data_IF_241265778911
#
_entry.id   IF_241265778911
#
_cell.length_a   1.000
_cell.length_b   1.000
_cell.length_c   1.000
_cell.angle_alpha   90.00
_cell.angle_beta   90.00
_cell.angle_gamma   90.00
#
_symmetry.space_group_name_H-M   'P 1'
#
loop_
_entity.id
_entity.type
_entity.pdbx_description
1 polymer ?
#
# COMPACT_ATOMS: atom_id res chain seq x y z
N UNK A 1 -5.94 -21.31 -8.94
CA UNK A 1 -4.44 -20.66 -9.94
C UNK A 1 -4.31 -21.12 -11.02
N UNK A 2 -3.59 -21.20 -11.91
CA UNK A 2 -3.42 -22.12 -13.39
C UNK A 2 -1.46 -22.40 -13.17
N UNK A 3 -0.71 -22.90 -12.58
CA UNK A 3 0.28 -23.50 -13.10
C UNK A 3 -0.44 -24.40 -14.54
N UNK A 4 0.78 -24.34 -15.96
CA UNK A 4 0.16 -24.95 -16.57
C UNK A 4 -1.11 -25.62 -17.44
N UNK A 5 -2.23 -24.64 -17.15
CA UNK A 5 -3.43 -25.08 -17.31
C UNK A 5 -4.31 -25.67 -16.05
N UNK A 6 -3.57 -25.75 -15.08
CA UNK A 6 -4.24 -27.25 -14.26
C UNK A 6 -4.84 -26.70 -13.14
N UNK A 7 -6.09 -26.60 -12.78
CA UNK A 7 -6.72 -25.98 -12.04
C UNK A 7 -5.79 -26.09 -10.24
N UNK A 8 -5.23 -25.51 -9.98
CA UNK A 8 -4.17 -25.87 -8.24
C UNK A 8 -5.79 -26.12 -7.86
N UNK A 9 -5.69 -27.25 -6.72
CA UNK A 9 -6.93 -27.65 -5.95
C UNK A 9 -6.55 -26.68 -4.90
N UNK A 10 -7.48 -26.50 -3.85
CA UNK A 10 -7.45 -26.28 -2.85
C UNK A 10 -6.92 -24.41 -2.29
N UNK A 11 -7.40 -23.47 -3.53
CA UNK A 11 -7.66 -21.80 -3.60
C UNK A 11 -9.42 -21.62 -2.95
N UNK A 12 -9.49 -22.13 -1.83
CA UNK A 12 -10.50 -22.03 -0.99
C UNK A 12 -10.71 -20.58 -0.40
N UNK A 13 -11.75 -19.62 -0.20
CA UNK A 13 -11.90 -18.32 1.00
C UNK A 13 -11.76 -19.21 1.99
N UNK A 14 -10.72 -20.07 2.38
CA UNK A 14 -10.74 -20.84 3.69
C UNK A 14 -9.19 -20.06 4.79
N UNK A 15 -8.72 -18.75 4.10
CA UNK A 15 -7.77 -18.29 5.00
C UNK A 15 -8.37 -17.27 5.92
N UNK A 16 -9.05 -17.88 6.56
CA UNK A 16 -9.49 -16.95 7.79
C UNK A 16 -8.74 -16.98 8.69
N UNK A 17 -8.51 -15.96 9.56
CA UNK A 17 -7.45 -16.05 11.21
C UNK A 17 -8.42 -15.49 12.15
N UNK A 18 -7.93 -15.87 13.49
CA UNK A 18 -9.02 -15.12 14.57
C UNK A 18 -7.75 -14.53 15.17
N UNK A 19 -8.16 -13.21 15.93
CA UNK A 19 -7.15 -12.77 16.39
C UNK A 19 -6.62 -13.20 17.74
N UNK A 20 -6.82 -14.35 18.58
CA UNK A 20 -6.07 -14.77 19.25
C UNK A 20 -5.25 -16.32 18.81
N UNK A 21 -5.22 -15.90 17.35
CA UNK A 21 -4.59 -17.78 16.91
C UNK A 21 -3.71 -16.79 16.03
N UNK A 22 -3.19 -15.51 15.82
CA UNK A 22 -2.29 -15.13 14.86
C UNK A 22 -1.06 -15.72 14.54
N UNK A 23 -0.56 -16.62 15.73
CA UNK A 23 1.21 -16.90 15.78
C UNK A 23 1.83 -15.70 15.99
N UNK A 24 3.45 -16.25 16.45
CA UNK A 24 4.77 -15.66 16.59
C UNK A 24 4.78 -14.60 15.22
N UNK A 25 4.86 -13.02 15.66
CA UNK A 25 5.49 -12.30 14.68
C UNK A 25 6.82 -12.24 14.26
N UNK A 26 6.99 -12.84 13.25
CA UNK A 26 8.26 -12.33 12.46
C UNK A 26 8.60 -11.30 11.55
N UNK A 27 9.62 -10.44 12.23
CA UNK A 27 10.22 -9.57 11.40
C UNK A 27 10.58 -9.52 9.95
N UNK A 28 10.17 -9.49 8.88
CA UNK A 28 10.70 -9.39 7.20
C UNK A 28 11.37 -8.39 7.03
N UNK A 29 11.94 -8.40 6.69
CA UNK A 29 12.92 -6.54 5.86
C UNK A 29 12.64 -6.86 4.37
N UNK A 30 11.84 -7.47 3.76
CA UNK A 30 11.84 -7.77 2.58
C UNK A 30 11.47 -6.60 1.55
N UNK A 31 11.37 -5.61 1.94
CA UNK A 31 11.51 -4.51 1.52
C UNK A 31 12.40 -4.22 0.24
N UNK A 32 13.41 -5.03 -0.20
CA UNK A 32 14.39 -5.70 -0.83
C UNK A 32 13.53 -6.89 -1.86
N UNK A 33 12.23 -7.88 -1.96
CA UNK A 33 12.10 -8.54 -2.88
C UNK A 33 11.00 -9.15 -2.17
N UNK A 34 10.02 -9.42 -3.06
CA UNK A 34 9.16 -10.77 -3.56
C UNK A 34 8.66 -11.44 -2.13
N UNK A 35 8.12 -10.99 -1.24
CA UNK A 35 6.50 -12.07 -0.92
C UNK A 35 7.14 -13.34 0.29
N UNK A 36 7.44 -12.97 1.10
CA UNK A 36 7.26 -13.96 2.19
C UNK A 36 6.32 -14.98 2.19
N UNK A 37 5.04 -14.90 1.43
CA UNK A 37 4.00 -15.38 1.88
C UNK A 37 3.52 -16.47 1.17
N UNK A 38 4.47 -16.29 -0.15
CA UNK A 38 3.90 -17.21 -1.38
C UNK A 38 4.71 -18.98 -0.97
N UNK A 39 5.68 -19.14 -0.12
CA UNK A 39 6.06 -19.98 0.48
C UNK A 39 5.93 -20.69 1.25
N UNK A 40 5.11 -20.68 2.39
CA UNK A 40 4.45 -20.91 3.61
C UNK A 40 5.44 -21.62 4.80
N UNK A 41 6.57 -20.97 4.70
CA UNK A 41 7.74 -21.59 5.36
C UNK A 41 7.83 -20.57 6.96
N UNK A 42 7.03 -19.67 7.11
CA UNK A 42 6.55 -18.86 8.37
C UNK A 42 5.88 -19.63 9.25
N UNK A 43 5.51 -19.53 10.72
CA UNK A 43 4.69 -19.91 11.51
C UNK A 43 3.95 -19.11 11.74
N UNK A 44 3.59 -17.67 11.08
CA UNK A 44 2.38 -16.51 10.89
C UNK A 44 1.36 -17.28 10.51
N UNK A 45 0.22 -16.88 10.41
CA UNK A 45 -0.63 -17.26 10.17
C UNK A 45 -1.58 -15.93 9.40
N UNK A 46 -1.23 -15.66 8.40
CA UNK A 46 -1.70 -14.73 7.37
C UNK A 46 -3.85 -15.07 6.56
N UNK A 47 -3.84 -14.24 7.06
CA UNK A 47 -5.53 -14.23 6.54
C UNK A 47 -6.02 -13.05 6.86
N UNK A 48 -7.63 -13.28 6.34
CA UNK A 48 -8.93 -12.43 6.62
C UNK A 48 -9.42 -12.56 7.72
N UNK A 49 -9.75 -11.89 8.58
CA UNK A 49 -10.98 -11.85 9.80
C UNK A 49 -11.76 -10.25 9.31
N UNK A 50 -12.95 -10.37 10.34
CA UNK A 50 -13.64 -9.22 10.49
C UNK A 50 -14.06 -8.63 11.82
N UNK A 51 -14.09 -7.56 12.06
CA UNK A 51 -13.72 -6.77 12.61
C UNK A 51 -15.25 -5.79 13.08
N UNK A 52 -15.72 -6.01 13.95
CA UNK A 52 -17.14 -4.77 13.87
C UNK A 52 -17.04 -2.90 13.30
N UNK A 53 -15.94 -2.79 13.88
CA UNK A 53 -15.22 -1.41 13.95
C UNK A 53 -14.42 -1.41 12.57
N UNK A 54 -13.48 -1.98 12.22
CA UNK A 54 -12.33 -1.67 10.93
C UNK A 54 -13.05 -2.71 9.68
N UNK A 55 -14.17 -3.20 9.75
CA UNK A 55 -14.22 -4.68 9.05
C UNK A 55 -13.74 -5.15 8.69
N UNK A 56 -13.58 -5.59 7.37
CA UNK A 56 -12.45 -6.65 7.17
C UNK A 56 -10.78 -6.28 7.17
N UNK A 57 -10.08 -6.87 7.84
CA UNK A 57 -9.35 -7.08 7.89
C UNK A 57 -7.95 -8.27 7.32
N UNK A 58 -7.06 -7.60 6.27
CA UNK A 58 -5.90 -8.90 6.03
C UNK A 58 -4.87 -8.65 7.07
N UNK A 59 -4.09 -9.61 7.22
CA UNK A 59 -3.06 -9.74 8.10
C UNK A 59 -1.55 -9.56 7.69
N UNK A 60 -1.71 -10.44 6.43
CA UNK A 60 -0.35 -9.73 6.04
C UNK A 60 -0.25 -8.61 5.59
N UNK A 61 -0.99 -7.62 4.75
CA UNK A 61 -1.08 -5.91 4.75
C UNK A 61 -0.85 -5.35 6.07
N UNK A 62 -1.18 -5.74 7.53
CA UNK A 62 -0.94 -5.32 8.55
C UNK A 62 0.68 -5.46 9.28
N UNK A 63 1.14 -6.82 8.78
CA UNK A 63 2.38 -7.09 9.10
C UNK A 63 3.49 -6.65 7.93
N UNK A 64 3.39 -6.55 6.66
CA UNK A 64 4.40 -5.97 5.77
C UNK A 64 4.42 -4.15 5.64
N UNK A 65 3.24 -3.77 6.18
CA UNK A 65 3.14 -2.27 6.28
C UNK A 65 4.06 -1.76 7.74
N UNK A 66 3.49 -2.44 8.87
CA UNK A 66 4.41 -2.71 9.87
C UNK A 66 5.82 -2.97 10.10
N UNK A 67 6.59 -4.33 9.49
CA UNK A 67 7.84 -4.24 9.19
C UNK A 67 8.40 -2.71 8.60
N UNK A 68 7.64 -2.65 7.33
CA UNK A 68 8.35 -1.57 6.52
C UNK A 68 8.36 -0.30 7.44
N UNK A 69 7.50 0.01 8.61
CA UNK A 69 7.58 1.07 9.44
C UNK A 69 8.85 0.49 10.22
N UNK A 70 9.22 -0.32 11.03
CA UNK A 70 10.30 -0.30 11.38
C UNK A 70 11.51 -0.59 10.80
N UNK A 71 11.47 -0.97 9.66
CA UNK A 71 12.68 -0.53 8.42
C UNK A 71 12.70 1.15 8.05
N UNK A 72 11.85 1.18 7.72
CA UNK A 72 12.41 2.95 7.60
C UNK A 72 12.58 3.89 8.54
N UNK A 73 11.95 3.50 9.67
CA UNK A 73 12.44 4.08 11.12
C UNK A 73 13.74 3.73 11.18
N UNK A 74 14.40 2.40 11.73
CA UNK A 74 15.87 2.56 11.59
C UNK A 74 16.76 3.16 10.68
N UNK A 75 16.64 3.32 9.30
CA UNK A 75 17.06 3.86 8.21
C UNK A 75 17.19 5.54 8.78
N UNK A 76 15.75 5.80 8.78
CA UNK A 76 15.17 7.36 9.18
C UNK A 76 16.06 8.17 10.21
N UNK A 77 15.71 7.49 11.28
CA UNK A 77 16.47 8.05 12.53
C UNK A 77 17.84 8.52 12.48
N UNK A 78 19.03 7.37 12.55
CA UNK A 78 20.44 8.11 12.88
C UNK A 78 20.58 9.27 11.61
N UNK A 79 19.83 9.86 11.10
CA UNK A 79 20.10 10.81 9.62
C UNK A 79 18.72 11.51 9.47
N UNK A 80 18.23 12.12 10.63
CA UNK A 80 17.31 12.79 10.75
C UNK A 80 17.37 13.79 10.50
N UNK A 81 16.78 14.75 9.36
CA UNK A 81 17.50 16.09 8.69
C UNK A 81 18.39 16.67 8.00
N UNK A 82 18.94 15.45 7.73
CA UNK A 82 19.63 15.10 6.39
C UNK A 82 19.01 15.08 5.17
N UNK A 83 19.40 15.31 3.96
CA UNK A 83 18.59 15.57 2.77
C UNK A 83 19.94 14.41 2.06
N UNK A 84 18.95 12.99 2.14
CA UNK A 84 19.11 11.93 1.28
C UNK A 84 17.77 11.37 0.58
N UNK A 85 18.65 9.88 0.40
CA UNK A 85 17.17 8.86 -0.18
C UNK A 85 17.80 7.19 0.15
N UNK A 86 16.62 6.51 0.28
CA UNK A 86 16.64 5.01 0.53
C UNK A 86 16.34 4.72 -1.06
N UNK A 87 17.06 4.34 -1.61
CA UNK A 87 16.61 3.64 -2.86
C UNK A 87 15.64 1.97 -2.61
N UNK A 88 14.95 1.86 -3.27
CA UNK A 88 14.10 0.93 -3.57
C UNK A 88 14.08 0.00 -4.57
N UNK A 89 13.53 -1.55 -4.54
CA UNK A 89 13.69 -2.13 -5.95
C UNK A 89 12.42 -1.97 -6.48
N UNK A 90 12.55 -2.01 -8.06
CA UNK A 90 11.95 -1.84 -9.33
C UNK A 90 10.68 -2.22 -8.72
N UNK A 91 9.00 -1.09 -9.07
CA UNK A 91 7.69 -1.77 -9.00
C UNK A 91 7.11 -0.96 -9.94
N UNK A 92 6.87 -1.63 -11.20
CA UNK A 92 6.74 -0.61 -12.53
C UNK A 92 7.16 0.61 -12.59
N UNK A 93 8.42 1.20 -11.82
CA UNK A 93 8.72 2.28 -11.31
C UNK A 93 9.93 2.32 -10.66
N UNK A 94 11.64 2.97 -11.19
CA UNK A 94 12.28 2.99 -9.65
C UNK A 94 11.83 3.43 -8.82
N UNK A 95 11.80 3.18 -7.16
CA UNK A 95 11.31 3.96 -6.16
C UNK A 95 12.36 4.00 -5.42
N UNK A 96 12.17 5.64 -4.73
CA UNK A 96 13.15 6.05 -3.52
C UNK A 96 12.35 6.52 -3.01
N UNK A 97 12.44 6.51 -1.32
CA UNK A 97 12.23 7.32 -0.25
C UNK A 97 13.26 8.69 -0.36
N UNK A 98 12.92 9.86 -0.84
CA UNK A 98 13.76 11.17 -0.69
C UNK A 98 12.87 11.62 0.88
N UNK A 99 14.42 11.95 1.23
CA UNK A 99 14.29 12.81 2.19
C UNK A 99 14.94 13.99 2.14
N UNK A 100 14.40 15.09 2.73
CA UNK A 100 14.29 16.73 2.34
C UNK A 100 15.31 17.14 3.54
N UNK A 101 16.00 18.28 3.65
CA UNK A 101 17.44 18.31 4.75
C UNK A 101 15.94 19.84 5.32
N UNK A 102 15.92 19.43 6.77
CA UNK A 102 15.21 20.22 7.91
C UNK A 102 16.11 20.08 9.07
N UNK A 103 15.61 21.27 10.11
CA UNK A 103 16.26 20.93 11.43
C UNK A 103 15.37 20.21 11.95
N UNK A 104 15.81 19.45 12.41
CA UNK A 104 15.10 18.64 13.54
C UNK A 104 15.17 19.05 15.09
N UNK A 105 14.03 18.52 15.65
CA UNK A 105 13.96 19.18 17.19
C UNK A 105 15.15 19.34 18.05
N UNK A 106 15.67 19.88 19.06
CA UNK A 106 16.68 19.46 19.69
C UNK A 106 16.33 18.61 21.20
N UNK A 107 14.82 17.87 21.51
CA UNK A 107 14.69 17.13 22.20
C UNK A 107 14.47 16.25 21.27
N UNK A 108 15.38 14.60 22.32
CA UNK A 108 15.86 13.81 21.05
C UNK A 108 14.65 12.83 21.66
N UNK A 109 13.34 13.30 22.17
CA UNK A 109 12.12 12.02 22.21
C UNK A 109 11.17 12.59 21.18
N UNK A 110 11.33 13.66 20.78
CA UNK A 110 10.73 14.73 20.34
C UNK A 110 11.54 14.10 18.64
N UNK A 111 12.91 14.05 18.70
CA UNK A 111 13.36 13.71 17.51
C UNK A 111 12.81 12.12 17.09
N UNK A 112 12.77 11.09 18.34
CA UNK A 112 12.38 9.77 18.17
C UNK A 112 11.06 9.73 17.54
N UNK A 113 10.17 10.32 18.07
CA UNK A 113 8.69 10.37 17.73
C UNK A 113 8.39 10.63 16.23
N UNK A 114 9.13 11.37 15.67
CA UNK A 114 9.20 12.40 14.58
C UNK A 114 9.45 11.12 14.04
N UNK A 115 10.22 10.84 13.77
CA UNK A 115 10.78 9.79 12.84
C UNK A 115 10.17 8.20 12.93
N UNK A 116 9.43 7.93 14.04
CA UNK A 116 8.45 6.92 13.90
C UNK A 116 7.09 6.73 13.18
N UNK A 117 7.04 8.22 13.17
CA UNK A 117 5.57 8.66 12.58
C UNK A 117 5.87 9.02 11.25
N UNK A 118 7.00 9.71 10.79
CA UNK A 118 7.38 10.04 9.10
C UNK A 118 7.67 8.81 9.01
N UNK A 119 8.51 7.46 9.42
CA UNK A 119 8.55 6.10 9.12
C UNK A 119 6.70 5.16 8.78
N UNK A 120 6.05 5.74 9.36
CA UNK A 120 4.94 4.73 9.78
C UNK A 120 4.26 5.85 7.62
N UNK A 121 4.03 7.06 7.72
CA UNK A 121 3.48 7.53 6.87
C UNK A 121 4.33 7.14 5.48
N UNK A 122 5.71 7.24 5.61
CA UNK A 122 6.54 6.68 4.29
C UNK A 122 5.98 5.07 3.92
N UNK A 123 5.83 4.59 4.83
CA UNK A 123 5.43 2.82 4.63
C UNK A 123 3.94 2.51 4.45
N UNK A 124 3.57 3.43 4.79
CA UNK A 124 1.71 3.66 3.94
C UNK A 124 1.66 4.18 2.88
N UNK A 125 2.70 4.73 2.35
CA UNK A 125 2.68 5.37 1.21
C UNK A 125 3.40 4.34 0.10
N UNK A 126 4.51 3.54 0.48
CA UNK A 126 4.74 2.38 -0.46
C UNK A 126 3.35 1.11 -0.09
N UNK A 127 2.93 0.81 0.48
CA UNK A 127 1.74 0.12 0.73
C UNK A 127 0.72 0.33 -0.16
N UNK A 128 0.14 1.53 -0.49
CA UNK A 128 -0.37 2.29 -0.94
C UNK A 128 -0.11 2.24 -2.60
N UNK A 129 1.58 2.85 -3.35
CA UNK A 129 2.21 2.26 -4.34
C UNK A 129 1.88 0.88 -5.04
N UNK A 130 1.85 -0.24 -3.65
CA UNK A 130 2.10 -1.57 -4.36
C UNK A 130 1.00 -2.06 -4.63
N UNK A 131 -0.19 -1.68 -4.22
CA UNK A 131 -1.39 -1.92 -4.78
C UNK A 131 -2.12 -1.02 -6.29
N UNK A 132 -1.05 0.03 -6.57
CA UNK A 132 -1.35 0.79 -7.69
C UNK A 132 -0.25 -0.33 -8.31
N UNK A 133 0.40 -0.42 -8.44
CA UNK A 133 1.63 -1.14 -9.10
C UNK A 133 0.93 -2.17 -9.52
N UNK A 134 0.60 -3.36 -8.69
CA UNK A 134 -0.26 -4.68 -9.29
C UNK A 134 -1.31 -4.75 -9.71
N UNK A 135 -2.33 -3.63 -10.07
CA UNK A 135 -3.26 -2.83 -10.83
C UNK A 135 -2.67 -2.90 -12.07
N UNK A 136 -2.02 -2.23 -12.40
CA UNK A 136 -1.12 -2.21 -13.66
C UNK A 136 -0.38 -3.40 -14.14
N UNK A 137 -0.29 -4.51 -13.51
CA UNK A 137 0.65 -5.48 -14.17
C UNK A 137 1.94 -5.74 -13.37
N UNK A 138 2.09 -5.46 -12.35
CA UNK A 138 2.96 -5.83 -11.13
C UNK A 138 2.91 -6.93 -10.90
N UNK A 139 3.61 -7.98 -10.58
CA UNK A 139 4.34 -9.45 -10.32
C UNK A 139 5.06 -9.22 -9.66
N UNK A 140 5.25 -9.89 -8.40
CA UNK A 140 6.49 -10.31 -7.60
C UNK A 140 7.00 -11.37 -7.91
N UNK A 141 6.71 -12.23 -8.68
CA UNK A 141 6.54 -13.72 -8.68
C UNK A 141 6.07 -13.40 -10.40
N UNK A 142 7.22 -13.56 -10.98
CA UNK A 142 7.49 -13.48 -12.44
C UNK A 142 6.14 -15.09 -12.92
N UNK A 143 5.06 -14.37 -13.56
CA UNK A 143 3.89 -15.42 -14.18
C UNK A 143 2.81 -15.52 -13.64
N UNK A 144 2.80 -15.03 -12.09
CA UNK A 144 1.79 -14.80 -11.23
C UNK A 144 1.55 -13.46 -11.09
N UNK A 145 -0.34 -13.02 -11.34
CA UNK A 145 -0.70 -12.02 -11.78
C UNK A 145 -1.10 -11.45 -9.75
N UNK A 146 -0.97 -10.78 -9.75
CA UNK A 146 -1.47 -9.90 -8.30
C UNK A 146 -2.35 -8.50 -8.76
N UNK A 147 -3.02 -8.72 -9.64
CA UNK A 147 -3.78 -7.74 -10.45
C UNK A 147 -5.68 -8.19 -9.50
N UNK A 148 -5.20 -9.11 -9.13
CA UNK A 148 -6.67 -10.16 -7.90
C UNK A 148 -6.80 -9.14 -7.03
N UNK A 149 -5.32 -9.13 -6.52
CA UNK A 149 -5.64 -8.61 -4.63
C UNK A 149 -5.29 -6.93 -4.87
N UNK A 150 -5.09 -6.30 -6.08
CA UNK A 150 -4.71 -5.43 -5.74
C UNK A 150 -6.46 -4.14 -5.63
N UNK A 151 -6.07 -3.41 -4.45
CA UNK A 151 -7.02 -2.40 -3.90
C UNK A 151 -8.08 -3.25 -3.27
N UNK A 152 -8.08 -4.11 -3.06
CA UNK A 152 -9.22 -4.98 -2.14
C UNK A 152 -9.92 -3.73 -1.21
N UNK A 153 -11.02 -3.95 -0.93
CA UNK A 153 -11.80 -2.82 -0.10
C UNK A 153 -11.45 -2.88 1.36
N UNK A 154 -10.46 -4.01 1.68
CA UNK A 154 -9.56 -3.69 2.97
C UNK A 154 -8.15 -2.99 2.81
N UNK A 155 -7.39 -3.35 2.31
CA UNK A 155 -6.01 -3.21 2.34
C UNK A 155 -5.56 -2.13 2.41
N UNK A 156 -5.87 -1.09 2.04
CA UNK A 156 -5.64 -0.11 2.62
C UNK A 156 -5.69 1.05 4.25
N UNK A 157 -7.34 -0.15 4.66
CA UNK A 157 -7.28 0.09 5.84
C UNK A 157 -5.96 -0.90 6.69
N UNK A 158 -6.02 -1.72 6.64
CA UNK A 158 -5.06 -3.11 7.02
C UNK A 158 -3.78 -2.45 7.06
N UNK A 159 -3.06 -1.72 5.79
CA UNK A 159 -1.88 -1.02 5.68
C UNK A 159 -1.58 -0.29 6.61
N UNK A 160 -2.78 0.90 7.04
CA UNK A 160 -3.05 1.79 8.10
C UNK A 160 -2.90 1.50 9.22
N UNK A 161 -3.36 0.40 9.85
CA UNK A 161 -3.58 0.21 11.17
C UNK A 161 -2.29 -0.51 11.28
N UNK A 162 -1.43 -1.21 10.41
CA UNK A 162 0.07 -1.71 10.39
C UNK A 162 0.97 -0.68 10.45
N UNK A 163 0.78 0.28 9.67
CA UNK A 163 1.77 1.07 10.20
C UNK A 163 1.56 2.09 11.40
N UNK A 164 0.07 1.99 12.26
CA UNK A 164 0.22 2.31 13.41
C UNK A 164 0.36 1.76 14.82
N UNK A 165 0.41 0.51 14.46
CA UNK A 165 0.69 -0.71 15.17
C UNK A 165 2.31 -0.66 15.60
N UNK A 166 3.08 -0.73 14.31
CA UNK A 166 4.62 -0.50 14.33
C UNK A 166 4.81 0.91 14.96
N UNK A 167 3.85 2.10 14.42
CA UNK A 167 4.48 3.45 15.37
C UNK A 167 4.31 3.16 16.72
N UNK A 168 3.34 2.60 17.33
CA UNK A 168 2.97 2.08 18.92
C UNK A 168 4.01 1.31 19.66
N UNK A 169 4.74 0.46 19.06
CA UNK A 169 5.89 -0.31 18.92
C UNK A 169 6.92 0.11 18.90
N UNK A 170 7.44 1.31 18.19
CA UNK A 170 8.03 1.86 18.30
C UNK A 170 8.58 3.16 19.39
N UNK A 171 7.48 3.38 19.86
CA UNK A 171 6.94 4.24 20.82
C UNK A 171 7.15 3.76 21.93
N UNK A 172 7.25 2.72 22.23
CA UNK A 172 7.06 1.62 23.76
C UNK A 172 8.50 1.31 23.67
N UNK A 173 9.54 1.22 22.56
CA UNK A 173 10.36 1.20 23.02
C UNK A 173 10.83 -0.38 22.54
N UNK A 174 9.88 -0.83 21.67
CA UNK A 174 10.62 -2.16 20.83
C UNK A 174 10.88 -2.32 20.03
N UNK A 175 11.36 -1.13 19.31
CA UNK A 175 12.79 -0.83 18.10
C UNK A 175 14.24 -1.25 18.64
N UNK A 176 14.70 -1.79 20.16
CA UNK A 176 15.44 -1.89 20.45
C UNK A 176 16.45 -3.19 19.89
N UNK A 177 15.52 -3.57 19.73
CA UNK A 177 15.85 -5.14 18.96
C UNK A 177 14.66 -5.84 17.77
N UNK A 178 15.00 -6.48 16.63
CA UNK A 178 13.83 -7.74 15.80
C UNK A 178 13.31 -8.67 16.97
N UNK A 179 13.67 -8.97 18.00
CA UNK A 179 12.89 -9.96 18.83
C UNK A 179 11.92 -9.07 19.97
N UNK A 180 12.56 -7.62 20.28
CA UNK A 180 11.82 -7.07 21.04
C UNK A 180 10.49 -6.23 20.06
N UNK A 181 10.88 -5.91 19.00
CA UNK A 181 9.46 -5.72 18.37
C UNK A 181 8.70 -6.94 18.15
N UNK A 182 9.39 -7.66 17.40
CA UNK A 182 8.01 -9.38 17.66
C UNK A 182 7.55 -9.17 18.65
N UNK A 183 7.89 -9.18 20.06
CA UNK A 183 7.10 -9.55 20.98
C UNK A 183 6.17 -8.24 21.13
N UNK A 184 6.52 -7.46 20.82
CA UNK A 184 5.41 -5.94 20.86
C UNK A 184 4.66 -6.40 19.76
N UNK A 185 4.22 -6.46 18.93
CA UNK A 185 3.31 -6.88 18.04
C UNK A 185 2.93 -8.13 18.20
N UNK A 186 3.42 -9.48 18.66
CA UNK A 186 2.88 -10.03 19.06
C UNK A 186 1.47 -9.47 20.26
N UNK A 187 1.71 -8.75 20.65
CA UNK A 187 1.07 -8.08 21.97
C UNK A 187 -0.41 -6.73 21.04
N UNK A 188 0.26 -6.32 20.55
CA UNK A 188 -0.36 -4.89 19.86
C UNK A 188 -1.21 -5.53 18.97
N UNK A 189 -1.13 -6.29 18.05
CA UNK A 189 -1.99 -6.62 17.38
C UNK A 189 -3.00 -7.29 18.07
N UNK A 190 -2.86 -8.22 18.63
CA UNK A 190 -4.30 -8.97 19.34
C UNK A 190 -4.88 -7.74 19.33
N UNK A 191 -4.51 -7.15 20.23
CA UNK A 191 -5.28 -6.13 20.88
C UNK A 191 -6.15 -5.00 20.24
N UNK A 192 -5.64 -5.00 19.27
CA UNK A 192 -5.98 -3.87 18.53
C UNK A 192 -7.39 -4.32 17.84
N UNK A 193 -6.62 -5.55 17.24
CA UNK A 193 -8.27 -6.40 16.80
C UNK A 193 -9.41 -6.64 17.45
N UNK A 194 -9.07 -6.95 19.01
CA UNK A 194 -10.35 -6.95 19.73
C UNK A 194 -10.57 -5.92 20.10
N UNK A 195 -10.08 -4.64 20.15
CA UNK A 195 -10.97 -2.87 20.20
C UNK A 195 -11.38 -2.59 18.98
N UNK A 196 -11.30 -3.18 17.62
CA UNK A 196 -12.10 -3.16 16.87
C UNK A 196 -13.69 -4.07 16.68
N UNK A 197 -13.54 -4.75 17.93
CA UNK A 197 -14.76 -5.82 17.60
C UNK A 197 -14.20 -6.99 16.96
N UNK A 198 -12.97 -7.50 16.65
CA UNK A 198 -12.69 -8.95 16.26
C UNK A 198 -14.49 -9.82 16.59
N UNK A 199 -14.74 -10.69 15.56
CA UNK A 199 -15.24 -11.51 15.52
C UNK A 199 -14.90 -12.65 15.53
N UNK A 200 -15.67 -14.40 15.63
CA UNK A 200 -15.13 -15.38 15.45
C UNK A 200 -14.81 -15.50 14.78
N UNK A 201 -14.26 -17.27 13.46
CA UNK A 201 -13.51 -17.41 12.31
C UNK A 201 -14.95 -17.84 11.91
N UNK A 202 -15.73 -18.48 12.32
CA UNK A 202 -17.64 -18.79 11.98
C UNK A 202 -18.07 -17.84 11.66
N UNK A 203 -18.16 -16.51 12.09
CA UNK A 203 -18.38 -15.05 11.93
C UNK A 203 -18.14 -14.40 11.12
N UNK A 204 -16.76 -14.18 10.77
CA UNK A 204 -15.78 -13.89 9.69
C UNK A 204 -16.30 -14.40 8.23
N UNK A 205 -16.31 -16.15 8.52
CA UNK A 205 -16.64 -16.50 7.02
C UNK A 205 -18.26 -16.06 6.96
N UNK A 206 -19.36 -16.20 7.74
CA UNK A 206 -20.82 -15.46 7.33
C UNK A 206 -20.40 -13.82 7.17
N UNK A 207 -19.99 -13.00 7.48
CA UNK A 207 -19.80 -11.77 6.61
C UNK A 207 -19.47 -11.80 5.59
N UNK A 208 -17.89 -12.85 5.06
CA UNK A 208 -17.66 -12.95 3.65
C UNK A 208 -18.66 -13.63 2.64
N UNK A 209 -19.74 -14.48 2.82
CA UNK A 209 -20.65 -14.85 2.37
C UNK A 209 -22.18 -13.54 1.88
N UNK A 210 -21.94 -12.73 3.55
CA UNK A 210 -22.77 -11.55 2.87
C UNK A 210 -22.79 -10.68 2.13
N UNK A 211 -20.99 -10.94 1.98
CA UNK A 211 -20.49 -9.96 0.37
C UNK A 211 -20.55 -10.69 -0.69
N UNK A 212 -20.67 -11.67 -1.01
CA UNK A 212 -20.63 -12.85 -1.89
C UNK A 212 -21.58 -11.62 -2.99
N UNK A 213 -21.16 -11.49 -4.58
CA UNK A 213 -21.79 -10.70 -5.49
C UNK A 213 -21.63 -9.37 -5.18
N UNK A 214 -21.15 -8.92 -4.29
CA UNK A 214 -21.11 -7.44 -4.41
C UNK A 214 -19.49 -7.21 -4.46
N UNK A 215 -18.92 -7.68 -3.42
CA UNK A 215 -17.48 -7.28 -3.05
C UNK A 215 -16.05 -8.74 -3.92
N UNK A 216 -17.09 -9.87 -3.79
CA UNK A 216 -16.50 -11.05 -4.64
C UNK A 216 -17.56 -11.80 -5.11
N UNK A 217 -16.82 -12.71 -6.35
CA UNK A 217 -17.66 -13.64 -6.60
C UNK A 217 -17.28 -14.59 -6.34
N UNK A 218 -18.25 -15.82 -5.92
CA UNK A 218 -17.59 -17.15 -5.39
C UNK A 218 -17.49 -18.32 -6.45
N UNK A 219 -18.34 -17.72 -7.87
CA UNK A 219 -17.86 -18.55 -9.10
C UNK A 219 -17.00 -18.69 -9.31
N UNK A 220 -16.09 -17.66 -9.06
CA UNK A 220 -15.25 -17.12 -10.42
C UNK A 220 -14.14 -18.13 -9.44
N UNK A 221 -12.47 -18.21 -9.85
CA UNK A 221 -11.23 -18.83 -9.15
C UNK A 221 -10.19 -17.68 -9.66
N UNK A 222 -8.92 -17.86 -9.02
CA UNK A 222 -7.71 -17.41 -8.99
C UNK A 222 -7.19 -18.21 -10.11
N UNK A 223 -6.73 -17.21 -11.53
CA UNK A 223 -6.46 -15.93 -11.66
C UNK A 223 -7.12 -15.55 -12.13
N UNK A 224 -9.12 -14.94 -12.14
CA UNK A 224 -9.40 -14.18 -12.72
C UNK A 224 -9.80 -12.94 -11.85
N UNK A 225 -9.54 -11.84 -12.99
CA UNK A 225 -9.64 -10.28 -12.05
C UNK A 225 -10.71 -9.93 -11.53
N UNK A 226 -11.81 -10.39 -12.27
CA UNK A 226 -12.99 -10.65 -11.42
C UNK A 226 -13.45 -11.51 -10.32
N UNK A 227 -12.53 -12.12 -9.64
CA UNK A 227 -13.13 -12.75 -8.78
C UNK A 227 -12.91 -11.58 -7.85
N UNK A 228 -12.53 -10.44 -7.52
CA UNK A 228 -12.54 -9.28 -6.57
C UNK A 228 -13.35 -8.20 -7.40
N UNK A 229 -14.66 -7.80 -7.27
CA UNK A 229 -16.08 -7.21 -8.29
C UNK A 229 -15.45 -5.65 -7.28
N UNK A 230 -15.33 -5.45 -6.32
CA UNK A 230 -15.41 -4.10 -5.31
C UNK A 230 -13.84 -3.82 -5.46
N UNK A 231 -13.39 -1.94 -5.69
CA UNK A 231 -12.54 -2.11 -5.21
C UNK A 231 -12.81 -0.64 -4.60
N UNK A 232 -10.91 -0.17 -3.70
CA UNK A 232 -11.04 1.10 -3.27
C UNK A 232 -9.55 1.62 -3.77
N UNK A 233 -10.31 2.87 -4.31
CA UNK A 233 -8.86 3.59 -4.89
C UNK A 233 -8.50 4.72 -3.73
N UNK A 234 -9.29 4.94 -2.87
CA UNK A 234 -8.54 6.00 -2.25
C UNK A 234 -7.94 5.50 -1.36
N UNK A 235 -6.39 6.22 -1.66
CA UNK A 235 -5.09 6.30 -1.04
C UNK A 235 -4.70 7.40 -0.03
N UNK A 236 -5.99 7.85 0.94
CA UNK A 236 -5.37 8.67 1.88
C UNK A 236 -5.46 8.08 2.92
N UNK A 237 -4.42 8.63 3.69
CA UNK A 237 -4.59 8.08 5.30
C UNK A 237 -4.93 8.40 6.14
N UNK A 238 -6.77 8.64 6.06
CA UNK A 238 -6.77 9.42 6.73
C UNK A 238 -8.90 8.53 6.63
N UNK A 239 -8.81 7.33 6.77
CA UNK A 239 -10.12 6.95 6.30
C UNK A 239 -10.65 6.28 7.27
N UNK A 240 -11.78 5.94 6.96
CA UNK A 240 -12.91 4.62 7.21
C UNK A 240 -12.59 3.02 6.86
N UNK A 241 -12.90 2.59 7.55
CA UNK A 241 -12.91 1.23 6.81
C UNK A 241 -14.10 1.02 5.57
N UNK A 242 -14.18 0.16 4.58
CA UNK A 242 -15.41 0.21 3.55
C UNK A 242 -16.21 -0.03 4.00
N UNK A 243 -17.54 0.27 3.96
CA UNK A 243 -18.88 0.10 4.32
C UNK A 243 -18.71 -1.15 3.99
N UNK A 244 -20.03 -1.95 5.22
CA UNK A 244 -20.69 -3.16 4.62
C UNK A 244 -22.01 -2.95 4.64
N UNK A 245 -22.91 -3.84 3.84
CA UNK A 245 -24.24 -3.06 4.15
C UNK A 245 -24.77 -3.74 5.23
N UNK A 246 -24.46 -5.02 6.07
CA UNK A 246 -24.81 -5.51 7.25
C UNK A 246 -24.34 -4.66 8.91
N UNK A 247 -23.35 -4.63 9.19
CA UNK A 247 -22.88 -3.45 9.78
C UNK A 247 -23.33 -2.27 10.07
N UNK A 248 -23.40 -2.12 11.39
CA UNK A 248 -24.36 -0.98 12.08
C UNK A 248 -23.45 -0.12 13.38
N UNK A 249 -22.33 -0.64 13.43
CA UNK A 249 -21.52 -0.58 14.56
C UNK A 249 -20.75 0.45 14.19
N UNK A 250 -20.42 1.82 15.17
CA UNK A 250 -19.94 3.34 14.53
C UNK A 250 -18.06 2.78 14.00
N UNK A 251 -17.76 3.07 12.78
CA UNK A 251 -16.46 2.56 12.70
C UNK A 251 -15.48 3.21 13.26
N UNK A 252 -14.16 2.58 13.26
CA UNK A 252 -12.83 3.10 13.97
C UNK A 252 -12.14 3.99 12.39
N UNK A 253 -11.99 5.45 12.84
CA UNK A 253 -10.97 5.81 12.16
C UNK A 253 -9.68 5.76 12.19
N UNK A 254 -9.28 5.13 11.23
CA UNK A 254 -7.59 5.26 11.55
C UNK A 254 -6.78 6.50 11.04
N UNK A 255 -6.29 7.11 11.61
CA UNK A 255 -5.02 8.68 10.54
C UNK A 255 -3.63 8.43 10.73
N UNK A 256 -3.07 9.02 10.28
CA UNK A 256 -1.69 9.81 10.52
C UNK A 256 -1.96 11.27 10.31
N UNK A 257 -0.76 11.94 11.85
CA UNK A 257 -0.29 13.23 11.84
C UNK A 257 0.11 13.50 10.16
N UNK A 258 -0.37 15.16 9.78
CA UNK A 258 -0.25 15.58 9.13
C UNK A 258 1.19 16.22 9.02
N UNK A 259 1.59 16.93 10.45
CA UNK A 259 2.18 17.90 11.38
C UNK A 259 2.05 17.49 12.75
N UNK A 260 3.52 17.19 13.17
CA UNK A 260 4.32 17.36 14.44
C UNK A 260 5.20 18.02 14.83
N UNK A 261 5.04 18.97 15.90
CA UNK A 261 6.23 19.54 16.14
C UNK A 261 6.28 20.82 15.50
N UNK A 262 4.82 21.20 14.42
CA UNK A 262 5.01 22.81 13.69
C UNK A 262 5.87 22.07 12.29
N UNK A 263 6.43 20.68 12.22
CA UNK A 263 7.26 20.01 11.11
C UNK A 263 6.30 18.94 9.61
N UNK A 264 5.76 19.96 8.55
CA UNK A 264 4.78 19.28 8.36
C UNK A 264 5.66 17.95 7.25
N UNK A 265 5.14 16.79 7.41
CA UNK A 265 5.93 15.33 7.22
C UNK A 265 6.03 15.11 5.45
N UNK A 266 4.94 15.59 4.81
CA UNK A 266 5.20 15.25 3.74
C UNK A 266 6.97 16.65 3.02
N UNK A 267 6.86 17.09 3.63
CA UNK A 267 8.19 18.53 3.53
C UNK A 267 9.29 17.91 3.57
N UNK A 268 9.51 17.36 4.92
CA UNK A 268 10.77 16.12 5.26
C UNK A 268 11.02 14.76 4.74
N UNK A 269 9.85 14.24 3.89
CA UNK A 269 9.77 12.63 3.58
C UNK A 269 9.02 12.52 2.39
N UNK A 270 9.19 11.49 1.37
CA UNK A 270 8.06 11.83 0.52
C UNK A 270 8.53 10.30 -0.12
N UNK A 271 7.68 9.19 -0.83
CA UNK A 271 7.95 8.14 -1.90
C UNK A 271 7.58 9.04 -2.98
N UNK A 272 9.08 8.64 -3.99
CA UNK A 272 9.31 9.49 -5.49
C UNK A 272 9.56 8.29 -6.46
N UNK A 273 8.50 8.29 -7.43
CA UNK A 273 8.52 7.53 -8.53
C UNK A 273 9.64 8.43 -9.89
N UNK A 274 10.24 7.35 -9.91
CA UNK A 274 11.03 8.15 -11.36
C UNK A 274 10.98 7.06 -12.44
N UNK A 275 11.22 6.82 -14.00
CA UNK A 275 11.03 6.44 -14.84
C UNK A 275 12.17 5.00 -14.86
N UNK A 276 12.15 3.96 -14.69
CA UNK A 276 12.39 2.71 -14.74
C UNK A 276 13.05 2.17 -15.70
N UNK A 277 13.28 0.76 -16.30
CA UNK A 277 13.44 -0.06 -17.28
C UNK A 277 12.41 -0.41 -17.37
N UNK A 278 11.69 -0.97 -16.56
CA UNK A 278 10.30 -0.75 -17.20
C UNK A 278 9.58 0.42 -17.60
N UNK A 279 8.91 0.52 -19.22
CA UNK A 279 8.50 1.73 -19.85
C UNK A 279 7.01 2.38 -19.15
N UNK A 280 6.89 2.59 -17.86
CA UNK A 280 5.61 3.03 -17.51
C UNK A 280 6.21 4.21 -17.11
N UNK A 281 4.92 5.25 -17.13
CA UNK A 281 5.33 6.65 -17.01
C UNK A 281 4.42 6.93 -15.91
N UNK A 282 4.14 6.84 -14.44
CA UNK A 282 2.97 7.02 -13.45
C UNK A 282 3.66 8.57 -12.96
N UNK A 283 2.36 9.33 -12.58
CA UNK A 283 2.54 10.56 -12.52
C UNK A 283 1.38 10.76 -11.17
N UNK A 284 1.50 11.25 -9.98
CA UNK A 284 0.83 11.79 -8.62
C UNK A 284 0.23 13.23 -9.30
N UNK A 285 -1.59 12.94 -9.17
CA UNK A 285 -2.68 14.23 -9.60
C UNK A 285 -2.45 14.65 -8.11
N UNK A 286 -2.24 15.50 -7.26
CA UNK A 286 -3.46 16.24 -6.19
C UNK A 286 -4.25 16.98 -6.32
N UNK A 287 -5.54 16.13 -5.88
CA UNK A 287 -6.93 17.23 -6.04
C UNK A 287 -7.40 17.50 -4.78
N UNK A 288 -7.26 19.00 -4.40
CA UNK A 288 -8.25 19.35 -3.45
C UNK A 288 -9.53 20.19 -3.51
N UNK A 289 -10.71 19.43 -2.64
CA UNK A 289 -11.51 19.71 -2.97
C UNK A 289 -12.25 19.78 -1.24
N UNK A 290 -13.00 20.43 -1.09
CA UNK A 290 -13.26 21.18 0.27
C UNK A 290 -12.47 20.09 1.77
N UNK A 291 -11.34 21.13 1.66
CA UNK A 291 -10.42 20.62 2.83
C UNK A 291 -9.89 18.94 2.54
N UNK A 292 -10.12 18.03 2.39
CA UNK A 292 -9.89 16.89 1.65
C UNK A 292 -8.93 16.74 0.10
N UNK A 293 -7.58 16.27 0.86
CA UNK A 293 -6.66 16.22 -0.20
C UNK A 293 -6.90 14.90 -0.93
N UNK A 294 -7.17 14.59 -1.89
CA UNK A 294 -7.13 12.81 -2.48
C UNK A 294 -6.02 13.21 -3.54
N UNK A 295 -5.45 12.11 -3.36
CA UNK A 295 -3.96 11.60 -4.39
C UNK A 295 -4.22 10.98 -5.44
N UNK A 296 -4.01 10.82 -6.99
CA UNK A 296 -4.53 9.54 -7.33
C UNK A 296 -3.26 10.01 -8.64
N UNK A 297 -3.09 8.23 -8.58
CA UNK A 297 -1.64 8.19 -9.28
C UNK A 297 -1.92 7.64 -10.53
N UNK A 298 -1.95 8.16 -11.77
CA UNK A 298 -1.88 7.99 -13.04
C UNK A 298 -0.63 7.42 -13.98
N UNK A 299 -0.85 5.73 -14.16
CA UNK A 299 0.40 5.04 -15.12
C UNK A 299 -0.08 5.13 -16.71
N UNK A 300 0.58 5.42 -17.78
CA UNK A 300 0.80 5.27 -18.86
C UNK A 300 1.52 4.18 -19.62
N UNK A 301 1.84 3.49 -20.44
CA UNK A 301 2.91 2.96 -21.02
C UNK A 301 3.35 3.64 -21.80
N UNK A 302 4.87 3.91 -21.80
CA UNK A 302 5.55 4.59 -22.72
C UNK A 302 5.58 4.19 -24.10
N UNK A 303 5.52 4.91 -25.14
CA UNK A 303 5.28 4.58 -26.43
C UNK A 303 7.22 4.07 -26.50
N UNK A 304 6.66 3.33 -27.86
CA UNK A 304 7.99 2.52 -28.85
C UNK A 304 8.06 4.20 -29.37
N UNK A 305 9.47 4.86 -29.50
CA UNK A 305 10.09 5.54 -30.21
C UNK A 305 11.14 4.40 -30.96
N UNK A 306 10.58 3.87 -32.25
CA UNK A 306 11.71 3.02 -32.64
C UNK A 306 12.86 3.71 -33.03
N UNK A 307 13.72 3.73 -32.74
CA UNK A 307 15.52 4.46 -33.12
C UNK A 307 15.64 3.95 -34.58
N UNK A 308 15.06 5.71 -34.83
CA UNK A 308 15.19 5.94 -36.71
C UNK A 308 16.68 6.90 -36.16
N UNK A 309 17.89 5.94 -36.18
CA UNK A 309 19.89 6.57 -36.57
C UNK A 309 18.96 7.79 -37.67
N UNK A 310 18.85 8.98 -36.96
CA UNK A 310 19.33 10.32 -37.93
C UNK A 310 20.79 11.01 -37.40
N UNK A 311 21.78 10.14 -38.89
CA UNK A 311 22.92 11.00 -38.68
C UNK A 311 22.47 12.36 -39.09
N UNK A 312 23.73 13.32 -37.97
CA UNK A 312 23.49 14.59 -38.36
C UNK A 312 24.01 15.17 -39.56
N UNK A 313 23.92 15.29 -40.51
CA UNK A 313 24.61 16.22 -41.04
C UNK A 313 24.31 17.92 -40.54
N UNK A 314 25.74 18.53 -40.61
CA UNK A 314 25.68 19.57 -40.01
C UNK A 314 25.31 20.03 -38.61
N UNK A 315 26.56 20.41 -38.11
CA UNK A 315 26.30 20.81 -36.79
C UNK A 315 26.08 22.00 -36.24
N UNK A 316 25.43 22.54 -35.69
CA UNK A 316 25.42 23.43 -34.37
C UNK A 316 24.91 23.17 -33.09
N UNK A 317 25.16 23.42 -31.45
CA UNK A 317 25.04 22.88 -30.56
C UNK A 317 24.19 24.67 -30.62
N UNK A 318 23.08 24.65 -30.41
CA UNK A 318 22.23 26.50 -29.23
C UNK A 318 21.05 25.47 -28.56
N UNK A 319 21.32 25.57 -27.02
CA UNK A 319 20.16 25.17 -26.27
C UNK A 319 18.82 26.18 -26.16
N UNK A 320 17.76 26.13 -26.44
CA UNK A 320 16.37 26.29 -25.39
C UNK A 320 15.50 25.51 -25.39
N UNK A 321 15.07 25.51 -24.02
CA UNK A 321 13.13 25.34 -23.77
C UNK A 321 12.30 24.92 -24.46
N UNK A 322 11.67 24.24 -24.72
CA UNK A 322 9.89 23.61 -24.98
C UNK A 322 9.50 23.04 -23.61
N UNK A 323 8.90 23.76 -22.74
CA UNK A 323 7.49 23.81 -22.91
C UNK A 323 6.16 22.68 -23.44
N UNK A 324 5.66 22.36 -22.82
CA UNK A 324 4.65 21.65 -22.63
C UNK A 324 3.99 22.01 -23.55
N UNK A 325 3.28 21.35 -25.08
CA UNK A 325 2.26 21.30 -26.06
C UNK A 325 1.58 20.16 -26.08
N UNK A 326 0.19 20.06 -25.54
CA UNK A 326 -0.89 19.10 -26.30
C UNK A 326 -0.85 19.39 -27.46
N UNK A 327 -1.05 17.91 -28.41
CA UNK A 327 -1.50 17.27 -29.65
C UNK A 327 -2.34 16.09 -29.81
N UNK A 328 -3.46 16.42 -29.34
CA UNK A 328 -4.17 15.11 -29.86
C UNK A 328 -3.99 15.02 -31.21
N UNK A 329 -4.56 13.64 -30.95
CA UNK A 329 -5.75 12.70 -32.07
C UNK A 329 -4.88 11.27 -32.60
N UNK A 330 -6.11 10.26 -33.13
CA UNK A 330 -5.69 9.18 -34.03
C UNK A 330 -5.32 8.11 -33.31
N UNK A 331 -6.34 7.00 -32.70
CA UNK A 331 -7.15 6.03 -33.07
C UNK A 331 -6.18 4.55 -32.74
N UNK A 332 -6.88 4.49 -31.30
CA UNK A 332 -7.34 2.52 -31.75
C UNK A 332 -7.72 2.10 -30.54
N UNK A 333 -8.95 2.06 -29.64
CA UNK A 333 -9.41 0.97 -28.77
C UNK A 333 -8.84 1.26 -27.64
N UNK A 334 -9.53 2.06 -26.83
CA UNK A 334 -9.20 1.36 -25.26
C UNK A 334 -10.88 2.13 -24.67
N UNK A 335 -11.58 1.08 -24.14
CA UNK A 335 -12.96 1.36 -23.56
C UNK A 335 -12.90 2.78 -22.38
N UNK A 336 -13.68 3.88 -22.81
CA UNK A 336 -13.76 4.75 -21.36
C UNK A 336 -14.29 4.51 -20.33
N UNK A 337 -14.29 5.07 -19.61
CA UNK A 337 -14.30 5.29 -17.94
C UNK A 337 -15.91 5.37 -17.49
N UNK A 338 -16.67 4.36 -16.77
CA UNK A 338 -18.35 4.99 -16.30
C UNK A 338 -18.04 6.50 -15.95
N UNK A 339 -18.82 7.06 -16.04
CA UNK A 339 -19.03 8.21 -15.27
C UNK A 339 -20.01 7.97 -13.96
N UNK A 340 -19.72 8.74 -12.86
CA UNK A 340 -20.58 8.20 -11.59
C UNK A 340 -22.03 9.03 -12.11
N UNK A 341 -23.09 8.02 -11.75
CA UNK A 341 -24.63 8.91 -11.74
C UNK A 341 -25.09 9.92 -11.32
N UNK A 342 -24.90 10.94 -11.87
CA UNK A 342 -25.56 12.54 -11.22
C UNK A 342 -26.59 12.38 -10.34
N UNK A 343 -26.47 13.11 -9.59
CA UNK A 343 -27.74 12.95 -8.54
C UNK A 343 -28.48 14.62 -9.24
N UNK A 344 -29.34 14.95 -9.33
CA UNK A 344 -30.24 16.03 -9.09
C UNK A 344 -31.62 15.52 -9.01
N UNK A 345 -32.32 16.66 -8.70
CA UNK A 345 -32.29 17.56 -7.51
C UNK A 345 -32.68 17.18 -6.01
#
# INVERSE_FOLDING_TARGET
>A
MQALGIPVPFYQLDNVVEASRLGHHRYNDSAFGAVSNVLGLSSERDGLLYTRRGGFIDIAHVRDTADNTLYLFSQILPRLGQRWHISLGEELAQRRIQLNAFTPPDDAAQRYTLAAYLAGKLAYQLAAWHEIAQWYGYQSVPGFSEEISAFSPEDLYSNLLGARLAIDAILQGGAVSVGSYNRAMETLLPAALNQLGAVSATQTRRQLAGIDGDWWDSHRRVPEKFLVLKRNYDTGDNRLPTPVPFERTAPQRLMLPQQLYGISLSDIGELQLWPGNARVICRRRRRTIRRQTSATWRCTPGRRTRGRYWKSADGRHTGLRRRCLYAADSGKGSAPFPAPPAYAP
#
